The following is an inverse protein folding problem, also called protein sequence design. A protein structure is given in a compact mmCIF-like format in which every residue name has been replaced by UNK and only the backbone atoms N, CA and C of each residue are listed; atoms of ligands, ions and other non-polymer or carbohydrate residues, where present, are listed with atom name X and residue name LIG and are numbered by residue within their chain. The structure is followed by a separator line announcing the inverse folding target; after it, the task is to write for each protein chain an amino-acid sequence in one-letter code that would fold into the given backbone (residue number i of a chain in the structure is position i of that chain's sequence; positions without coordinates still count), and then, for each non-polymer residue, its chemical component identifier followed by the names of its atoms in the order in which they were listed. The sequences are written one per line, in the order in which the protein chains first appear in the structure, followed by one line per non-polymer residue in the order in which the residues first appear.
data_IF_646758167088
#
_entry.id   IF_646758167088
#
_cell.length_a   1.000
_cell.length_b   1.000
_cell.length_c   1.000
_cell.angle_alpha   90.00
_cell.angle_beta   90.00
_cell.angle_gamma   90.00
#
_symmetry.space_group_name_H-M   'P 1'
#
loop_
_entity.id
_entity.type
_entity.pdbx_description
1 polymer ?
#
# COMPACT_ATOMS: atom_id res chain seq x y z
N UNK A 1 5.99 11.11 -9.17
CA UNK A 1 6.02 11.33 -8.13
C UNK A 1 7.05 10.56 -7.39
N UNK A 2 8.12 11.02 -5.95
CA UNK A 2 9.05 10.16 -5.48
C UNK A 2 8.50 9.52 -4.40
N UNK A 3 8.19 8.28 -4.39
CA UNK A 3 8.16 6.79 -3.26
C UNK A 3 8.60 7.56 -1.89
N UNK A 4 9.43 8.88 -1.71
CA UNK A 4 10.20 8.65 -0.41
C UNK A 4 9.44 10.19 0.22
N UNK A 5 8.16 10.54 -0.51
CA UNK A 5 7.03 11.71 0.17
C UNK A 5 5.95 10.63 0.80
N UNK A 6 5.96 9.18 0.16
CA UNK A 6 4.57 8.44 0.58
C UNK A 6 5.14 7.82 2.38
N UNK A 7 6.14 8.06 2.66
CA UNK A 7 6.96 7.03 3.53
C UNK A 7 6.17 7.94 4.78
N UNK A 8 5.77 7.08 5.75
CA UNK A 8 5.56 7.65 7.38
C UNK A 8 6.45 8.73 7.37
N UNK A 9 7.22 8.45 7.93
CA UNK A 9 8.21 9.64 8.16
C UNK A 9 8.15 11.49 7.44
N UNK A 10 8.36 10.68 6.44
CA UNK A 10 8.04 11.85 5.56
C UNK A 10 6.42 12.72 5.25
N UNK A 11 5.66 11.80 5.59
CA UNK A 11 4.23 12.66 5.74
C UNK A 11 3.44 12.79 6.78
N UNK A 12 4.04 12.32 8.11
CA UNK A 12 3.38 12.47 9.31
C UNK A 12 4.50 13.15 10.79
N UNK A 13 3.78 14.09 11.50
CA UNK A 13 4.88 14.62 11.97
C UNK A 13 4.94 13.47 13.66
N UNK A 14 5.92 13.53 14.09
CA UNK A 14 6.29 12.69 14.86
C UNK A 14 5.12 12.32 15.96
N UNK A 15 4.61 13.43 16.77
CA UNK A 15 3.12 13.51 17.51
C UNK A 15 2.16 12.24 16.52
N UNK A 16 1.57 12.62 15.88
CA UNK A 16 0.59 12.02 14.45
C UNK A 16 1.12 10.25 14.34
N UNK A 17 2.69 10.34 14.45
CA UNK A 17 3.46 9.16 14.00
C UNK A 17 3.11 8.53 15.91
N UNK A 18 3.54 8.87 16.77
CA UNK A 18 3.66 8.27 17.70
C UNK A 18 2.04 7.80 18.14
N UNK A 19 1.07 8.57 18.28
CA UNK A 19 -0.32 8.17 18.14
C UNK A 19 -0.71 7.21 17.54
N UNK A 20 -0.41 6.59 16.32
CA UNK A 20 -0.81 5.98 15.62
C UNK A 20 0.10 4.58 15.58
N UNK A 21 1.44 4.69 16.06
CA UNK A 21 2.36 3.86 16.08
C UNK A 21 1.84 3.04 17.46
N UNK A 22 0.87 3.82 18.44
CA UNK A 22 0.31 3.21 20.02
C UNK A 22 -0.30 2.10 19.55
N UNK A 23 -0.85 2.02 18.59
CA UNK A 23 -1.81 0.92 18.14
C UNK A 23 -1.12 -0.11 16.78
N UNK A 24 0.22 -0.47 16.67
CA UNK A 24 0.47 -0.98 16.16
C UNK A 24 1.11 -2.19 16.64
N UNK A 25 1.06 -3.54 16.01
CA UNK A 25 1.49 -4.82 16.10
C UNK A 25 1.88 -5.00 15.58
N UNK A 26 3.32 -5.56 15.87
CA UNK A 26 4.11 -6.12 14.97
C UNK A 26 4.09 -7.48 14.37
N UNK A 27 4.39 -7.96 13.24
CA UNK A 27 3.83 -9.04 12.46
C UNK A 27 4.94 -9.43 11.71
N UNK A 28 4.92 -10.51 10.93
CA UNK A 28 6.27 -10.99 9.98
C UNK A 28 5.89 -11.97 8.97
N UNK A 29 6.19 -11.34 7.96
CA UNK A 29 5.58 -12.88 7.01
C UNK A 29 6.69 -13.01 6.28
N UNK A 30 6.81 -14.63 6.12
CA UNK A 30 7.60 -15.37 4.80
C UNK A 30 7.90 -14.86 3.55
N UNK A 31 8.86 -14.76 3.04
CA UNK A 31 8.43 -14.95 1.36
C UNK A 31 7.79 -16.00 0.69
N UNK A 32 7.08 -15.45 -0.11
CA UNK A 32 6.20 -16.04 -0.75
C UNK A 32 4.54 -15.62 0.16
N UNK A 33 4.63 -15.04 1.20
CA UNK A 33 3.15 -15.55 2.09
C UNK A 33 2.43 -14.24 1.27
N UNK A 34 0.68 -14.90 0.90
CA UNK A 34 0.18 -13.08 0.88
C UNK A 34 -0.15 -12.88 1.41
N UNK A 35 -0.16 -11.90 1.62
CA UNK A 35 -0.54 -10.60 2.88
C UNK A 35 -2.11 -10.52 2.97
N UNK A 36 -3.05 -10.33 1.79
CA UNK A 36 -3.96 -10.39 1.93
C UNK A 36 -4.10 -9.88 0.08
N UNK A 37 -5.68 -10.83 0.02
CA UNK A 37 -6.36 -10.74 -1.55
C UNK A 37 -7.16 -9.75 -2.22
N UNK A 38 -6.86 -9.45 -3.30
CA UNK A 38 -8.40 -8.68 -3.79
C UNK A 38 -9.34 -9.12 -3.73
N UNK A 39 -10.18 -8.26 -3.88
CA UNK A 39 -11.72 -8.36 -3.54
C UNK A 39 -12.04 -8.78 -2.12
N UNK A 40 -11.17 -8.71 -1.05
CA UNK A 40 -11.41 -9.33 0.05
C UNK A 40 -11.93 -7.80 1.17
N UNK A 41 -12.47 -8.17 2.42
CA UNK A 41 -12.23 -7.15 3.46
C UNK A 41 -11.01 -6.55 3.59
N UNK A 42 -10.93 -4.94 3.66
CA UNK A 42 -9.70 -4.46 4.04
C UNK A 42 -9.99 -3.85 5.25
N UNK A 43 -9.79 -4.54 6.43
CA UNK A 43 -9.94 -4.41 8.28
C UNK A 43 -8.98 -3.87 8.31
N UNK A 44 -7.42 -3.95 8.17
CA UNK A 44 -6.25 -3.93 8.56
C UNK A 44 -5.53 -3.11 7.41
N UNK A 45 -4.25 -2.65 8.02
CA UNK A 45 -3.30 -2.34 7.28
C UNK A 45 -1.70 -2.32 7.87
N UNK A 46 -0.76 -2.29 6.97
CA UNK A 46 0.73 -2.33 7.42
C UNK A 46 1.53 -1.42 7.39
N UNK A 47 2.47 -1.10 7.84
CA UNK A 47 4.01 -0.15 7.83
C UNK A 47 5.28 -1.31 7.32
N UNK A 48 5.72 -1.10 6.61
CA UNK A 48 6.84 -2.27 6.34
C UNK A 48 8.04 -1.34 7.11
N UNK A 49 8.92 -2.31 7.72
CA UNK A 49 9.76 -2.50 8.77
C UNK A 49 11.16 -2.87 8.27
N UNK A 50 11.01 -3.79 7.56
CA UNK A 50 12.15 -4.58 6.28
C UNK A 50 11.72 -5.52 5.39
N UNK A 51 12.56 -5.84 4.34
CA UNK A 51 11.67 -6.82 3.47
C UNK A 51 10.95 -5.83 2.45
N UNK A 52 10.57 -6.46 1.37
CA UNK A 52 9.82 -6.33 0.32
C UNK A 52 8.03 -6.42 -0.03
N UNK A 53 7.77 -5.93 -0.07
CA UNK A 53 5.75 -6.67 0.09
C UNK A 53 5.63 -5.62 -1.90
N UNK A 54 5.22 -6.43 -2.58
CA UNK A 54 4.61 -6.68 -3.87
C UNK A 54 3.52 -6.37 -3.60
N UNK A 55 2.72 -5.55 -4.43
CA UNK A 55 1.22 -5.61 -4.90
C UNK A 55 1.02 -5.18 -6.36
N UNK A 56 -0.11 -6.40 -6.42
CA UNK A 56 -0.25 -6.78 -7.74
C UNK A 56 -2.31 -7.06 -8.00
N UNK A 57 -2.31 -7.24 -9.28
CA UNK A 57 -3.40 -7.09 -9.84
C UNK A 57 -3.48 -8.30 -9.89
N UNK A 58 -4.95 -9.80 -9.96
CA UNK A 58 -4.95 -10.86 -10.49
C UNK A 58 -5.64 -10.63 -11.91
N UNK A 59 -4.87 -11.65 -12.92
CA UNK A 59 -5.38 -11.57 -13.92
C UNK A 59 -5.77 -12.73 -14.35
N UNK A 60 -6.87 -12.93 -14.88
CA UNK A 60 -7.76 -14.38 -15.53
C UNK A 60 -6.45 -15.37 -16.28
N UNK A 61 -6.22 -16.29 -16.02
CA UNK A 61 -5.01 -17.42 -16.97
C UNK A 61 -3.88 -16.97 -17.05
N UNK A 62 -3.48 -16.05 -16.22
CA UNK A 62 -2.32 -15.53 -16.28
C UNK A 62 -1.54 -15.72 -14.67
N UNK A 63 -0.26 -14.85 -14.47
CA UNK A 63 0.04 -14.60 -13.21
C UNK A 63 -0.09 -13.15 -12.95
N UNK A 64 0.17 -13.16 -11.51
CA UNK A 64 -0.77 -11.75 -11.67
C UNK A 64 0.64 -10.72 -11.33
N UNK A 65 -0.32 -9.63 -12.40
CA UNK A 65 0.57 -8.35 -12.38
C UNK A 65 0.52 -7.71 -11.51
N UNK A 66 2.55 -7.52 -11.62
CA UNK A 66 3.06 -6.58 -10.59
C UNK A 66 2.60 -5.00 -10.68
N UNK A 67 2.23 -4.37 -9.96
CA UNK A 67 1.70 -2.82 -9.92
C UNK A 67 3.10 -1.78 -9.58
N UNK A 68 3.32 -2.87 -8.23
CA UNK A 68 4.13 -1.76 -7.51
C UNK A 68 5.31 -2.64 -5.97
N UNK A 69 6.31 -2.68 -5.97
CA UNK A 69 7.01 -3.07 -4.85
C UNK A 69 7.43 -2.16 -3.90
N UNK A 70 6.88 -2.46 -2.51
CA UNK A 70 6.45 -1.42 -1.36
C UNK A 70 8.38 -1.96 -0.29
N UNK A 71 8.80 -1.06 -0.07
CA UNK A 71 10.07 -1.42 0.88
C UNK A 71 9.41 -0.37 2.50
N UNK A 72 10.99 -0.09 2.91
CA UNK A 72 10.88 0.61 4.21
C UNK A 72 9.90 1.50 4.48
N UNK A 73 9.15 2.01 5.66
CA UNK A 73 8.36 2.74 5.75
C UNK A 73 6.91 3.13 5.04
N UNK A 74 6.60 2.23 4.19
CA UNK A 74 5.62 2.82 3.07
C UNK A 74 4.38 1.75 3.56
N UNK A 75 3.22 2.33 2.96
CA UNK A 75 1.77 1.96 3.96
C UNK A 75 1.38 0.71 2.31
N UNK A 76 1.23 -0.62 3.48
CA UNK A 76 0.55 -1.81 2.23
C UNK A 76 -1.02 -1.46 2.70
N UNK A 77 -1.40 -1.33 1.82
CA UNK A 77 -2.93 -1.30 1.70
C UNK A 77 -3.79 0.40 2.03
N UNK A 78 -4.08 1.19 1.09
CA UNK A 78 -5.05 2.05 1.31
C UNK A 78 -6.25 2.15 1.68
N UNK A 79 -6.98 0.69 0.93
CA UNK A 79 -8.75 0.31 0.98
C UNK A 79 -9.16 0.47 2.42
N UNK A 80 -8.48 0.31 3.38
CA UNK A 80 -8.87 0.15 4.71
C UNK A 80 -9.40 1.77 5.15
N UNK A 81 -9.11 2.75 4.47
CA UNK A 81 -9.79 4.32 4.95
C UNK A 81 -10.99 4.44 4.31
N UNK A 82 -11.06 4.17 2.71
CA UNK A 82 -12.23 4.05 2.05
C UNK A 82 -13.40 3.08 1.92
N UNK A 83 -14.57 3.31 1.98
CA UNK A 83 -15.58 2.68 1.31
C UNK A 83 -15.65 2.38 0.18
N UNK A 84 -15.86 0.74 -0.29
CA UNK A 84 -16.59 0.12 0.83
C UNK A 84 -16.06 -0.89 1.28
N UNK A 85 -14.32 -0.52 1.77
CA UNK A 85 -13.40 -1.33 2.39
C UNK A 85 -13.15 -2.69 2.06
N UNK A 86 -12.74 -2.98 0.61
CA UNK A 86 -12.16 -4.24 -0.41
C UNK A 86 -10.98 -3.58 -0.60
N UNK A 87 -10.00 -4.77 -0.74
CA UNK A 87 -8.80 -4.43 -1.07
C UNK A 87 -9.22 -4.56 -3.03
N UNK A 88 -8.64 -3.44 -2.89
CA UNK A 88 -8.11 -2.81 -4.58
C UNK A 88 -7.00 -3.77 -5.38
N UNK A 89 -6.17 -3.99 -4.96
CA UNK A 89 -5.26 -4.84 -5.33
C UNK A 89 -4.91 -6.14 -4.27
N UNK A 90 -4.16 -7.24 -4.59
CA UNK A 90 -3.51 -7.77 -3.87
C UNK A 90 -2.26 -7.76 -3.41
N UNK A 91 -1.77 -8.07 -2.40
CA UNK A 91 0.30 -7.94 -1.74
C UNK A 91 0.52 -9.50 -0.88
N UNK A 92 1.83 -9.69 -1.66
CA UNK A 92 2.51 -10.57 -1.72
C UNK A 92 3.73 -10.23 -1.04
N UNK A 93 4.30 -10.89 0.18
CA UNK A 93 5.81 -10.67 0.34
C UNK A 93 7.09 -11.32 -0.54
N UNK A 94 7.54 -10.35 -1.21
CA UNK A 94 8.36 -11.27 -2.35
C UNK A 94 9.92 -11.39 -1.36
N UNK A 95 10.27 -10.76 -0.11
CA UNK A 95 11.16 -11.07 0.58
C UNK A 95 10.73 -11.51 2.02
N UNK A 96 11.24 -12.23 3.13
CA UNK A 96 10.83 -12.41 4.54
C UNK A 96 10.68 -10.78 4.93
N UNK A 97 9.26 -10.14 5.18
CA UNK A 97 8.96 -9.18 5.87
C UNK A 97 8.83 -8.87 7.33
N UNK A 98 8.83 -8.11 7.92
CA UNK A 98 8.55 -7.17 8.96
C UNK A 98 8.02 -5.81 9.04
N UNK A 99 6.37 -6.28 9.53
CA UNK A 99 6.11 -5.15 9.48
C UNK A 99 5.07 -4.48 10.74
N UNK A 100 4.30 -3.45 10.71
CA UNK A 100 3.73 -3.35 11.98
C UNK A 100 2.18 -3.23 11.35
N UNK A 101 1.53 -4.14 11.61
CA UNK A 101 -0.28 -4.24 11.79
C UNK A 101 -0.97 -3.46 12.31
N UNK A 102 -2.25 -2.52 11.78
CA UNK A 102 -3.15 -1.63 12.19
C UNK A 102 -4.64 -2.49 12.28
N UNK A 103 -5.29 -2.52 13.03
CA UNK A 103 -6.88 -2.88 12.57
C UNK A 103 -7.31 -1.03 12.75
N UNK A 104 -7.62 -1.35 11.46
CA UNK A 104 -8.66 0.37 10.64
C UNK A 104 -9.95 0.48 11.42
N UNK A 105 -10.26 0.34 12.59
CA UNK A 105 -11.56 0.27 13.07
C UNK A 105 -11.12 1.24 14.12
N UNK A 106 -10.23 0.67 14.91
CA UNK A 106 -9.64 1.65 16.15
C UNK A 106 -8.96 3.22 15.56
N UNK A 107 -8.43 3.08 14.12
CA UNK A 107 -7.72 4.20 13.57
C UNK A 107 -8.70 4.90 13.08
N UNK A 108 -10.05 4.43 12.57
CA UNK A 108 -10.48 5.71 12.01
C UNK A 108 -11.49 6.00 13.00
N UNK A 109 -11.89 5.29 14.07
CA UNK A 109 -12.61 6.19 15.63
C UNK A 109 -11.75 7.39 16.19
N UNK A 110 -10.06 6.79 15.93
CA UNK A 110 -9.24 7.77 16.63
C UNK A 110 -9.28 9.24 15.25
N UNK A 111 -9.42 8.70 13.85
CA UNK A 111 -9.66 9.74 13.22
C UNK A 111 -10.82 10.52 13.27
N UNK A 112 -11.48 10.47 13.90
CA UNK A 112 -12.91 10.77 14.28
C UNK A 112 -12.99 11.84 15.36
N UNK A 113 -12.45 11.00 16.60
CA UNK A 113 -12.15 11.70 17.43
C UNK A 113 -11.22 12.80 17.64
N UNK A 114 -10.15 13.13 16.71
CA UNK A 114 -9.22 13.70 16.31
C UNK A 114 -9.15 14.64 15.13
N UNK A 115 -9.88 15.49 14.99
CA UNK A 115 -9.52 15.91 13.20
C UNK A 115 -8.20 16.25 12.88
N UNK A 116 -7.49 16.63 13.46
CA UNK A 116 -6.23 16.81 13.19
C UNK A 116 -5.27 15.66 12.56
N UNK A 117 -5.29 14.46 13.58
CA UNK A 117 -4.88 13.68 13.23
C UNK A 117 -5.55 12.92 12.20
N UNK A 118 -6.72 12.85 11.86
CA UNK A 118 -7.53 12.29 11.02
C UNK A 118 -7.25 13.11 9.42
N UNK A 119 -6.77 14.25 9.51
CA UNK A 119 -6.24 15.21 8.27
C UNK A 119 -5.42 14.60 7.89
N UNK A 120 -4.32 14.33 9.01
CA UNK A 120 -2.89 14.28 8.84
C UNK A 120 -2.64 13.02 7.57
N UNK A 121 -3.68 11.63 8.61
CA UNK A 121 -3.79 10.45 8.19
C UNK A 121 -4.16 10.39 6.79
N UNK A 122 -5.90 10.91 6.46
CA UNK A 122 -6.39 11.31 5.10
C UNK A 122 -5.24 11.67 4.01
N UNK A 123 -4.71 12.96 4.45
CA UNK A 123 -3.52 13.63 3.27
C UNK A 123 -2.36 12.63 3.23
N UNK A 124 -2.07 11.68 4.11
CA UNK A 124 -0.77 10.41 3.69
C UNK A 124 -1.46 9.79 2.50
N UNK A 125 -2.78 9.33 3.30
CA UNK A 125 -3.26 7.95 2.56
C UNK A 125 -3.32 8.59 1.23
N UNK A 126 -4.18 9.79 1.09
CA UNK A 126 -4.27 10.29 -0.17
C UNK A 126 -3.32 10.55 -1.39
N UNK A 127 -1.82 10.75 -0.59
CA UNK A 127 -1.02 10.60 -1.34
C UNK A 127 -0.09 9.62 -1.93
N UNK A 128 -0.44 8.47 -0.94
CA UNK A 128 -0.22 7.06 -1.11
C UNK A 128 -0.81 6.23 -2.72
N UNK A 129 -2.03 6.63 -2.75
CA UNK A 129 -3.26 6.55 -3.34
C UNK A 129 -2.79 7.30 -4.95
N UNK A 130 -2.58 8.34 -4.53
CA UNK A 130 -2.21 9.63 -5.99
C UNK A 130 -1.07 8.91 -6.63
N UNK A 131 -0.21 8.35 -6.06
CA UNK A 131 1.17 8.02 -6.08
C UNK A 131 0.81 6.33 -7.00
N UNK A 132 -0.05 5.90 -6.73
CA UNK A 132 -0.35 4.19 -7.20
C UNK A 132 -0.97 4.64 -8.28
N UNK A 133 -1.93 5.42 -8.17
CA UNK A 133 -2.79 5.19 -9.07
C UNK A 133 -2.27 5.67 -10.34
N UNK A 134 -1.01 6.57 -10.57
CA UNK A 134 0.06 7.37 -11.30
C UNK A 134 1.04 5.68 -11.81
N UNK A 135 1.68 4.91 -10.95
CA UNK A 135 2.35 3.85 -10.93
C UNK A 135 1.39 3.16 -11.84
N UNK A 136 0.08 2.44 -11.48
CA UNK A 136 -0.90 1.47 -11.90
C UNK A 136 -0.92 1.83 -13.68
N UNK A 137 -1.23 3.13 -13.88
CA UNK A 137 -1.55 3.94 -15.25
C UNK A 137 -0.17 4.18 -15.78
N UNK A 138 1.16 4.27 -15.40
CA UNK A 138 2.15 3.83 -16.42
C UNK A 138 2.83 2.43 -16.35
N UNK A 139 2.10 1.61 -15.58
CA UNK A 139 1.91 -0.09 -16.01
C UNK A 139 1.21 -0.39 -17.09
N UNK A 140 0.07 0.12 -17.02
CA UNK A 140 -0.92 -0.34 -17.98
C UNK A 140 -0.01 -0.09 -19.40
N UNK A 141 0.31 1.72 -19.64
CA UNK A 141 1.00 2.03 -21.10
C UNK A 141 2.13 0.80 -21.15
N UNK A 142 2.98 0.45 -20.63
CA UNK A 142 3.86 -0.38 -20.34
C UNK A 142 3.08 -1.94 -21.08
N UNK A 143 2.03 -2.28 -20.78
CA UNK A 143 1.62 -3.28 -21.13
C UNK A 143 0.80 -3.65 -22.27
N UNK A 144 0.47 -2.26 -23.02
CA UNK A 144 -0.12 -2.13 -23.80
C UNK A 144 0.64 -0.86 -25.03
N UNK A 145 1.96 -0.77 -24.83
CA UNK A 145 2.45 0.11 -25.90
C UNK A 145 2.73 -1.26 -26.70
N UNK A 146 2.16 -0.61 -28.16
CA UNK A 146 2.30 -1.44 -29.39
C UNK A 146 3.91 -1.72 -29.20
N UNK A 147 4.77 -2.61 -29.46
CA UNK A 147 6.26 -2.84 -29.98
C UNK A 147 6.35 -1.95 -31.09
N UNK A 148 7.06 -1.05 -31.14
CA UNK A 148 7.22 -0.24 -32.25
C UNK A 148 8.00 -1.30 -32.88
N UNK A 149 7.32 -1.56 -34.19
CA UNK A 149 7.21 -1.98 -35.71
C UNK A 149 8.43 -0.86 -36.29
N UNK A 150 9.51 -1.47 -35.97
CA UNK A 150 10.95 -0.43 -37.31
C UNK A 150 12.06 -1.03 -36.12
N UNK A 151 13.31 -1.67 -37.04
CA UNK A 151 13.60 -2.24 -38.41
C UNK A 151 14.55 -3.38 -38.50
N UNK A 152 13.76 -4.55 -39.49
CA UNK A 152 15.04 -5.45 -39.87
C UNK A 152 15.80 -4.19 -40.72
N UNK A 153 16.92 -3.96 -40.92
CA UNK A 153 18.20 -4.23 -41.50
C UNK A 153 19.17 -4.41 -41.40
#
# INVERSE_FOLDING_TARGET
MSSSSIRITAALSTEHRGRLMEMARDVKFPEGARVFEEGRLADRFWIIRSGTVTLDIRVPGRRPAVIENLGFGELVGWSWLFPPYVWQLGAEAMTPVRAQEFDAVPVRSLMEADPAFGSAIGQWVGRVLAHRLHSARVRLLDLYAPYGSGLSE
#
